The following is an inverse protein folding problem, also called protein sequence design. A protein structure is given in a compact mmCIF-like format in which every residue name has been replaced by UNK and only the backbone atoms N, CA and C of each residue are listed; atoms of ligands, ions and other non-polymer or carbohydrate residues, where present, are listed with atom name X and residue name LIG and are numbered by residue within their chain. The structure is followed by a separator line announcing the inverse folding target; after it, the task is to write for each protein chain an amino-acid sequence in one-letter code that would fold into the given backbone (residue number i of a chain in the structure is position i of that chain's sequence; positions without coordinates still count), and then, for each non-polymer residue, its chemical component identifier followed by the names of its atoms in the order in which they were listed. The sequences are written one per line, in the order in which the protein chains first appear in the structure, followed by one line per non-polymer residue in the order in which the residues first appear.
data_IF_344385372894
#
_entry.id   IF_344385372894
#
_cell.length_a   1.000
_cell.length_b   1.000
_cell.length_c   1.000
_cell.angle_alpha   90.00
_cell.angle_beta   90.00
_cell.angle_gamma   90.00
#
_symmetry.space_group_name_H-M   'P 1'
#
loop_
_entity.id
_entity.type
_entity.pdbx_description
1 polymer ?
#
# COMPACT_ATOMS: atom_id res chain seq x y z
N UNK A 1 36.62 9.56 6.91
CA UNK A 1 36.36 8.21 6.90
C UNK A 1 36.36 7.91 8.58
N UNK A 2 34.84 8.09 8.24
CA UNK A 2 34.33 7.60 10.51
C UNK A 2 33.14 6.43 9.74
N UNK A 3 33.60 5.47 10.09
CA UNK A 3 32.95 3.90 10.14
C UNK A 3 32.67 4.07 11.75
N UNK A 4 31.47 5.05 12.06
CA UNK A 4 30.13 5.13 12.79
C UNK A 4 29.31 3.84 12.78
N UNK A 5 30.11 2.25 13.06
CA UNK A 5 29.10 1.67 13.50
C UNK A 5 28.37 2.10 14.07
N UNK A 6 27.05 2.38 13.34
CA UNK A 6 25.62 2.36 14.26
C UNK A 6 25.47 1.24 15.11
N UNK A 7 25.41 1.06 16.42
CA UNK A 7 25.62 0.52 17.54
C UNK A 7 23.90 -0.36 18.05
N UNK A 8 24.21 -1.00 17.28
CA UNK A 8 23.06 -1.82 17.16
C UNK A 8 22.12 -1.94 18.39
N UNK A 9 21.17 -1.77 18.51
CA UNK A 9 20.31 -1.71 19.91
C UNK A 9 20.15 -3.30 20.42
N UNK A 10 20.57 -3.32 21.76
CA UNK A 10 21.10 -4.69 22.38
C UNK A 10 19.72 -5.68 22.59
N UNK A 11 18.84 -4.59 22.26
CA UNK A 11 17.29 -5.77 22.31
C UNK A 11 17.21 -6.39 20.76
N UNK A 12 17.76 -6.14 19.57
CA UNK A 12 17.98 -6.31 18.42
C UNK A 12 19.06 -7.68 18.41
N UNK A 13 19.69 -8.21 19.28
CA UNK A 13 20.40 -9.31 19.36
C UNK A 13 19.68 -10.77 19.78
N UNK A 14 20.20 -11.58 18.79
CA UNK A 14 19.63 -12.45 19.01
C UNK A 14 19.80 -13.61 20.42
N UNK A 15 19.43 -14.11 21.32
CA UNK A 15 19.51 -14.44 22.62
C UNK A 15 20.49 -15.57 22.20
N UNK A 16 21.47 -15.80 23.20
CA UNK A 16 22.64 -16.76 23.08
C UNK A 16 22.04 -18.17 23.13
N UNK A 17 20.90 -18.84 23.83
CA UNK A 17 20.25 -19.87 23.85
C UNK A 17 20.15 -20.60 22.52
N UNK A 18 19.79 -19.50 21.33
CA UNK A 18 19.09 -19.50 20.01
C UNK A 18 19.76 -20.59 19.62
N UNK A 19 19.52 -21.81 18.89
CA UNK A 19 20.77 -22.33 17.86
C UNK A 19 20.95 -21.69 16.51
N UNK A 20 21.92 -21.60 16.31
CA UNK A 20 22.66 -21.12 14.89
C UNK A 20 21.92 -20.49 13.70
N UNK A 21 20.88 -21.92 13.58
CA UNK A 21 20.23 -22.01 12.42
C UNK A 21 18.76 -20.65 12.44
N UNK A 22 18.38 -20.49 13.61
CA UNK A 22 17.65 -19.66 14.48
C UNK A 22 17.96 -18.34 14.56
N UNK A 23 19.45 -18.24 15.17
CA UNK A 23 20.11 -16.99 14.74
C UNK A 23 20.07 -16.42 13.64
N UNK A 24 20.17 -16.88 13.02
CA UNK A 24 20.97 -16.45 11.25
C UNK A 24 19.40 -15.91 10.41
N UNK A 25 17.87 -16.78 10.98
CA UNK A 25 17.08 -15.91 10.33
C UNK A 25 17.02 -14.99 11.27
N UNK A 26 17.23 -14.89 12.35
CA UNK A 26 16.57 -13.82 13.33
C UNK A 26 17.70 -12.40 12.59
N UNK A 27 18.77 -12.51 12.44
CA UNK A 27 19.62 -11.92 12.01
C UNK A 27 19.30 -11.28 10.71
N UNK A 28 18.59 -12.19 9.79
CA UNK A 28 18.28 -11.73 8.37
C UNK A 28 16.79 -10.88 8.59
N UNK A 29 16.21 -11.31 9.48
CA UNK A 29 14.70 -10.46 9.80
C UNK A 29 15.25 -9.17 10.47
N UNK A 30 15.85 -8.67 11.34
CA UNK A 30 16.21 -7.60 12.22
C UNK A 30 17.10 -6.95 10.46
N UNK A 31 17.69 -7.25 9.94
CA UNK A 31 18.64 -6.70 8.97
C UNK A 31 17.39 -6.51 7.83
N UNK A 32 16.71 -6.88 7.51
CA UNK A 32 15.76 -6.45 6.16
C UNK A 32 14.46 -5.40 7.03
N UNK A 33 13.79 -5.47 8.23
CA UNK A 33 12.78 -4.97 9.13
C UNK A 33 13.66 -3.71 9.81
N UNK A 34 12.24 -2.77 9.70
CA UNK A 34 12.97 -1.56 10.40
C UNK A 34 12.49 -1.64 11.86
N UNK A 35 12.75 -2.75 12.44
CA UNK A 35 12.31 -3.47 13.88
C UNK A 35 12.39 -2.59 15.07
N UNK A 36 12.67 -1.32 15.11
CA UNK A 36 13.39 -1.22 15.97
C UNK A 36 12.02 -0.55 16.75
N UNK A 37 11.79 -0.97 17.87
CA UNK A 37 10.90 -0.44 19.02
C UNK A 37 10.07 -0.98 19.56
N UNK A 38 8.92 -1.84 18.54
CA UNK A 38 7.65 -2.04 18.50
C UNK A 38 7.44 -3.88 18.32
N UNK A 39 8.41 -4.30 18.69
CA UNK A 39 8.23 -5.86 18.36
C UNK A 39 8.63 -6.49 19.37
N UNK A 40 7.45 -7.36 20.10
CA UNK A 40 7.81 -7.87 20.97
C UNK A 40 8.75 -9.36 20.69
N UNK A 41 10.15 -9.55 21.70
CA UNK A 41 11.03 -10.61 21.31
C UNK A 41 10.85 -11.76 21.20
N UNK A 42 9.88 -11.90 22.20
CA UNK A 42 8.82 -13.39 22.54
C UNK A 42 8.37 -13.99 20.65
N UNK A 43 7.70 -13.29 20.71
CA UNK A 43 6.80 -13.29 19.26
C UNK A 43 8.11 -13.47 17.94
N UNK A 44 9.34 -12.47 18.11
CA UNK A 44 9.97 -12.92 17.02
C UNK A 44 10.96 -14.12 17.44
N UNK A 45 11.52 -14.36 18.74
CA UNK A 45 11.97 -15.75 18.70
C UNK A 45 10.65 -16.97 18.54
N UNK A 46 9.66 -17.22 18.31
CA UNK A 46 8.41 -18.02 18.17
C UNK A 46 9.30 -18.29 16.39
N UNK A 47 8.65 -17.01 15.77
CA UNK A 47 8.82 -16.47 14.37
C UNK A 47 9.81 -17.20 13.48
N UNK A 48 11.29 -17.11 14.21
CA UNK A 48 12.35 -17.43 14.07
C UNK A 48 12.72 -18.86 14.21
N UNK A 49 12.14 -19.70 14.71
CA UNK A 49 11.98 -20.73 14.74
C UNK A 49 10.84 -21.91 13.92
N UNK A 50 9.62 -21.39 13.40
CA UNK A 50 9.23 -21.74 12.43
C UNK A 50 9.56 -21.55 11.08
N UNK A 51 10.02 -20.41 11.02
CA UNK A 51 11.29 -20.49 9.46
C UNK A 51 12.24 -21.13 9.49
N UNK A 52 12.82 -21.46 10.40
CA UNK A 52 14.17 -22.06 10.25
C UNK A 52 13.44 -23.71 10.65
N UNK A 53 12.68 -24.46 11.01
CA UNK A 53 11.77 -25.54 10.84
C UNK A 53 11.60 -25.21 9.64
N UNK A 54 10.93 -24.90 9.06
CA UNK A 54 10.65 -24.69 7.62
C UNK A 54 11.30 -25.10 6.73
N UNK A 55 12.38 -24.18 6.50
CA UNK A 55 13.87 -24.29 5.88
C UNK A 55 14.00 -26.28 5.95
N UNK A 56 14.46 -26.59 7.28
CA UNK A 56 14.65 -27.56 7.61
C UNK A 56 13.86 -28.60 6.85
N UNK A 57 12.47 -28.49 6.74
CA UNK A 57 11.65 -29.52 6.47
C UNK A 57 12.09 -29.19 4.51
N UNK A 58 11.79 -28.51 4.41
CA UNK A 58 12.35 -28.01 3.11
C UNK A 58 13.76 -28.70 2.53
N UNK A 59 14.86 -28.71 3.21
CA UNK A 59 16.31 -29.13 3.01
C UNK A 59 16.08 -30.85 3.10
N UNK A 60 14.90 -31.49 3.92
CA UNK A 60 14.82 -32.57 3.80
C UNK A 60 13.99 -33.01 2.39
N UNK A 61 13.26 -32.50 1.79
CA UNK A 61 12.38 -32.52 0.69
C UNK A 61 13.37 -33.14 -0.30
N UNK A 62 14.33 -31.88 -0.47
CA UNK A 62 14.97 -31.58 -1.52
C UNK A 62 16.03 -32.79 -1.84
N UNK A 63 16.81 -33.08 -0.16
CA UNK A 63 17.22 -34.20 0.12
C UNK A 63 16.85 -35.78 -0.40
N UNK A 64 15.97 -35.80 -0.10
CA UNK A 64 15.28 -37.23 0.36
C UNK A 64 14.35 -37.47 -1.21
N UNK A 65 13.71 -36.15 -1.76
CA UNK A 65 12.54 -36.24 -2.51
C UNK A 65 11.31 -36.20 -2.30
N UNK A 66 10.44 -35.75 -3.04
CA UNK A 66 9.12 -35.52 -2.79
C UNK A 66 8.26 -36.37 -2.51
N UNK A 67 8.71 -37.62 -2.36
CA UNK A 67 8.20 -38.97 -2.28
C UNK A 67 8.85 -40.54 -1.77
N UNK A 68 8.56 -41.07 -0.40
CA UNK A 68 9.59 -42.06 -0.02
C UNK A 68 8.92 -43.41 -0.18
N UNK A 69 9.64 -43.68 0.11
CA UNK A 69 9.23 -45.86 0.58
C UNK A 69 9.27 -46.17 1.35
N UNK A 70 7.67 -46.26 2.18
CA UNK A 70 7.42 -47.49 3.30
C UNK A 70 8.62 -48.20 3.28
N UNK A 71 8.68 -49.21 4.53
CA UNK A 71 9.39 -50.61 4.81
C UNK A 71 8.49 -51.80 3.92
N UNK A 72 7.17 -51.50 3.55
CA UNK A 72 6.51 -52.32 3.11
C UNK A 72 6.81 -52.00 1.63
N UNK A 73 7.50 -51.03 0.90
CA UNK A 73 7.99 -51.03 -0.40
C UNK A 73 6.77 -49.39 -1.28
N UNK A 74 5.80 -49.68 -0.35
CA UNK A 74 4.53 -48.53 -0.92
C UNK A 74 5.27 -47.11 -1.10
N UNK A 75 5.06 -46.39 -1.90
CA UNK A 75 5.15 -45.29 -2.57
C UNK A 75 4.17 -44.39 -1.68
N UNK A 76 4.86 -43.41 -0.83
CA UNK A 76 4.26 -42.36 0.17
C UNK A 76 4.43 -40.76 -0.36
N UNK A 77 3.64 -40.21 0.17
CA UNK A 77 4.05 -38.20 0.22
C UNK A 77 5.15 -38.28 1.18
N UNK A 78 6.40 -37.94 1.12
CA UNK A 78 7.34 -37.56 1.88
C UNK A 78 7.06 -36.69 3.23
N UNK A 79 6.80 -37.12 4.73
CA UNK A 79 6.08 -36.86 5.78
C UNK A 79 6.23 -35.15 6.27
N UNK A 80 7.77 -34.76 5.77
CA UNK A 80 8.16 -33.40 6.13
C UNK A 80 7.62 -31.77 5.00
N UNK A 81 6.43 -32.96 3.36
CA UNK A 81 5.48 -31.97 2.85
C UNK A 81 4.12 -31.14 4.14
N UNK A 82 3.82 -32.16 4.41
CA UNK A 82 2.72 -31.94 5.72
C UNK A 82 3.22 -30.89 7.12
N UNK A 83 5.21 -30.99 7.21
CA UNK A 83 5.07 -30.32 8.19
C UNK A 83 5.35 -28.50 7.66
N UNK A 84 6.16 -28.96 6.34
CA UNK A 84 6.03 -27.66 5.71
C UNK A 84 5.07 -26.62 5.59
N UNK A 85 3.26 -27.22 4.88
CA UNK A 85 2.25 -27.06 4.93
C UNK A 85 1.85 -26.14 5.84
N UNK A 86 2.09 -27.11 6.74
CA UNK A 86 1.49 -26.15 8.37
C UNK A 86 2.62 -25.00 9.08
N UNK A 87 3.79 -25.26 9.03
CA UNK A 87 4.67 -23.88 8.94
C UNK A 87 3.99 -23.34 8.07
N UNK A 88 3.87 -23.25 6.81
CA UNK A 88 3.97 -22.33 5.55
C UNK A 88 2.53 -21.12 6.15
N UNK A 89 1.34 -22.05 6.85
CA UNK A 89 0.29 -21.33 7.34
C UNK A 89 0.37 -20.34 8.36
N UNK A 90 0.85 -21.18 9.42
CA UNK A 90 1.64 -20.71 10.32
C UNK A 90 2.18 -19.26 10.35
N UNK A 91 3.39 -19.36 9.42
CA UNK A 91 4.45 -18.05 9.25
C UNK A 91 3.42 -16.96 8.00
N UNK A 92 2.58 -17.14 6.93
CA UNK A 92 1.31 -16.40 6.31
C UNK A 92 0.74 -15.93 7.82
N UNK A 93 0.39 -16.55 8.52
CA UNK A 93 -0.70 -15.70 9.83
C UNK A 93 -0.16 -14.80 10.53
N UNK A 94 1.74 -15.40 10.51
CA UNK A 94 2.23 -14.00 11.45
C UNK A 94 2.88 -13.22 10.28
N UNK A 95 2.89 -12.93 8.90
CA UNK A 95 3.33 -12.02 7.97
C UNK A 95 3.24 -10.40 8.36
N UNK A 96 1.65 -10.37 8.48
CA UNK A 96 1.57 -8.31 8.76
C UNK A 96 2.46 -8.28 9.82
N UNK A 97 2.87 -9.27 10.45
CA UNK A 97 3.71 -8.41 12.18
C UNK A 97 4.84 -8.29 11.97
N UNK A 98 5.51 -8.96 11.38
CA UNK A 98 6.80 -9.17 11.02
C UNK A 98 7.31 -8.39 9.24
N UNK A 99 5.92 -8.19 8.61
CA UNK A 99 6.50 -7.38 7.18
C UNK A 99 7.35 -6.18 7.14
N UNK A 100 8.21 -6.18 6.22
CA UNK A 100 8.93 -4.78 6.24
C UNK A 100 7.72 -3.99 6.05
N UNK A 101 8.02 -2.94 7.27
CA UNK A 101 7.19 -1.29 7.22
C UNK A 101 8.18 -1.11 5.72
N UNK A 102 7.74 -1.28 4.76
CA UNK A 102 8.18 -0.14 3.79
C UNK A 102 7.75 0.78 4.00
N UNK A 103 8.45 2.01 4.57
CA UNK A 103 8.16 3.42 4.24
C UNK A 103 7.67 3.76 3.14
N UNK A 104 6.31 3.73 2.87
CA UNK A 104 5.58 3.73 1.39
C UNK A 104 6.66 5.40 0.78
N UNK A 105 7.62 4.64 -0.54
CA UNK A 105 8.05 5.34 -1.05
C UNK A 105 7.39 6.27 -1.82
N UNK A 106 6.76 7.30 -1.14
CA UNK A 106 6.11 8.22 -1.93
C UNK A 106 6.28 8.51 -3.01
N UNK A 107 5.29 7.78 -4.23
CA UNK A 107 5.28 8.38 -5.80
C UNK A 107 4.50 9.26 -6.16
N UNK A 108 5.26 10.68 -6.23
CA UNK A 108 4.25 11.95 -6.68
C UNK A 108 2.99 11.67 -7.48
N UNK A 109 1.77 11.85 -7.05
CA UNK A 109 0.27 11.75 -7.58
C UNK A 109 -0.31 12.90 -7.51
N UNK A 110 -1.59 12.60 -8.43
CA UNK A 110 -2.27 13.57 -8.62
C UNK A 110 -2.91 14.47 -7.57
N UNK A 111 -3.79 13.31 -6.92
CA UNK A 111 -4.59 13.96 -5.92
C UNK A 111 -3.40 14.59 -4.91
N UNK A 112 -2.48 13.96 -4.32
CA UNK A 112 -1.76 13.98 -3.26
C UNK A 112 -0.89 15.45 -3.07
N UNK A 113 -0.79 15.70 -4.49
CA UNK A 113 0.31 17.12 -4.98
C UNK A 113 -0.90 18.26 -5.06
N UNK A 114 -2.12 17.66 -5.70
CA UNK A 114 -3.12 18.76 -5.43
C UNK A 114 -3.70 19.01 -4.24
N UNK A 115 -3.85 18.44 -3.69
CA UNK A 115 -3.82 18.46 -2.26
C UNK A 115 -2.92 19.48 -1.10
N UNK A 116 -2.04 18.70 -1.71
CA UNK A 116 -0.68 19.57 -1.15
C UNK A 116 -1.05 20.88 -1.07
N UNK A 117 -0.67 21.50 -2.76
CA UNK A 117 -0.59 22.54 -2.83
C UNK A 117 -1.94 23.42 -2.38
N UNK A 118 -3.37 22.78 -2.46
CA UNK A 118 -4.09 23.59 -2.33
C UNK A 118 -4.49 24.20 -0.74
N UNK A 119 -3.91 22.94 0.24
CA UNK A 119 -3.57 23.46 1.69
C UNK A 119 -2.55 24.84 1.82
N UNK A 120 -1.26 24.70 1.06
CA UNK A 120 -0.27 25.24 1.15
C UNK A 120 -1.02 27.01 0.67
N UNK A 121 -1.94 26.85 -0.21
CA UNK A 121 -2.25 28.24 -0.92
C UNK A 121 -3.17 28.54 -0.18
N UNK A 122 -3.97 27.88 1.17
CA UNK A 122 -5.48 28.57 2.01
C UNK A 122 -4.55 29.13 2.59
N UNK A 123 -4.84 30.47 3.12
CA UNK A 123 -4.44 31.26 4.01
C UNK A 123 -4.51 31.21 5.65
N UNK A 124 -6.00 30.84 5.87
CA UNK A 124 -6.59 30.26 7.33
C UNK A 124 -6.51 28.95 7.63
N UNK A 125 -5.62 28.60 6.74
CA UNK A 125 -4.70 27.10 7.28
C UNK A 125 -3.23 27.78 7.87
N UNK A 126 -2.99 28.46 7.96
CA UNK A 126 -1.15 29.05 8.20
C UNK A 126 -1.05 29.34 9.21
N UNK A 127 -0.03 29.22 10.40
CA UNK A 127 0.44 29.53 11.34
C UNK A 127 -0.43 29.22 12.49
N UNK A 128 -0.92 29.73 13.82
CA UNK A 128 -1.40 28.96 14.60
C UNK A 128 -2.69 28.45 14.34
N UNK A 129 -3.38 28.94 13.22
CA UNK A 129 -4.91 28.48 12.70
C UNK A 129 -4.36 27.35 12.17
N UNK A 130 -3.72 26.47 11.61
CA UNK A 130 -3.43 26.01 10.70
C UNK A 130 -3.31 24.41 12.14
N UNK A 131 -2.52 24.68 13.03
CA UNK A 131 -2.38 23.86 13.99
C UNK A 131 -3.58 23.27 14.59
N UNK A 132 -4.43 23.88 14.47
CA UNK A 132 -5.76 23.10 15.19
C UNK A 132 -6.72 22.41 13.84
N UNK A 133 -5.99 22.66 12.64
CA UNK A 133 -6.41 21.25 11.66
C UNK A 133 -5.09 20.74 11.38
N UNK A 134 -4.26 20.46 12.18
CA UNK A 134 -3.04 19.31 11.82
C UNK A 134 -3.66 18.21 11.46
N UNK A 135 -4.17 17.41 12.73
CA UNK A 135 -5.11 15.97 12.43
C UNK A 135 -5.15 16.11 11.41
N UNK A 136 -6.65 16.99 10.96
CA UNK A 136 -7.22 16.51 9.68
C UNK A 136 -6.32 17.49 8.55
N UNK A 137 -5.30 18.43 8.55
CA UNK A 137 -4.81 18.03 7.16
C UNK A 137 -3.64 16.71 6.80
N UNK A 138 -3.39 16.36 8.58
CA UNK A 138 -2.71 14.85 7.53
C UNK A 138 -3.25 13.60 7.41
N UNK A 139 -4.42 13.40 7.85
CA UNK A 139 -5.44 12.32 7.50
C UNK A 139 -5.75 12.73 5.66
N UNK A 140 -6.03 14.46 5.49
CA UNK A 140 -6.72 14.25 4.30
C UNK A 140 -5.38 14.38 3.36
N UNK A 141 -3.71 14.44 3.59
CA UNK A 141 -3.43 14.36 2.70
C UNK A 141 -2.76 12.88 2.70
N UNK A 142 -2.84 11.96 3.97
CA UNK A 142 -3.16 10.26 3.63
C UNK A 142 -3.97 9.63 2.86
N UNK A 143 -5.10 10.45 2.58
CA UNK A 143 -6.21 9.53 2.08
C UNK A 143 -6.27 9.76 0.73
N UNK A 144 -5.75 11.49 0.28
CA UNK A 144 -5.14 11.61 -1.50
C UNK A 144 -4.15 10.46 -1.75
N UNK A 145 -2.74 10.44 -1.08
CA UNK A 145 -2.19 9.37 -1.27
C UNK A 145 -2.72 8.16 -1.36
N UNK A 146 -3.44 7.64 -0.53
CA UNK A 146 -4.05 5.93 -0.91
C UNK A 146 -4.76 5.83 -2.28
N UNK A 147 -6.02 7.13 -2.63
CA UNK A 147 -6.32 7.21 -3.25
C UNK A 147 -5.53 6.86 -4.93
N UNK A 148 -4.05 7.96 -4.89
CA UNK A 148 -3.47 7.55 -6.15
C UNK A 148 -2.58 6.70 -6.39
N UNK A 149 -2.30 5.58 -4.36
CA UNK A 149 -1.83 4.19 -4.82
C UNK A 149 -3.18 3.24 -5.38
N UNK A 150 -4.22 3.54 -5.09
CA UNK A 150 -5.43 2.52 -5.58
C UNK A 150 -5.55 2.95 -7.26
N UNK A 151 -5.32 4.17 -7.64
CA UNK A 151 -5.70 4.63 -9.09
C UNK A 151 -4.07 3.67 -9.95
N UNK A 152 -2.79 3.55 -9.49
CA UNK A 152 -1.91 3.17 -9.74
C UNK A 152 -2.01 1.34 -10.25
N UNK A 153 -2.41 0.98 -8.81
CA UNK A 153 -2.49 -0.58 -8.56
C UNK A 153 -3.98 -1.22 -9.46
N UNK A 154 -4.98 -1.05 -9.34
CA UNK A 154 -5.74 -1.41 -10.24
C UNK A 154 -7.45 -1.04 -10.50
N UNK A 155 -7.95 -1.46 -10.96
CA UNK A 155 -9.55 -0.67 -11.15
C UNK A 155 -10.45 -1.05 -10.10
N UNK A 156 -9.94 -2.48 -9.68
CA UNK A 156 -10.71 -2.99 -8.08
C UNK A 156 -10.03 -2.51 -7.22
N UNK A 157 -9.03 -1.86 -6.97
CA UNK A 157 -8.57 -1.10 -6.05
C UNK A 157 -8.91 0.43 -6.16
N UNK A 158 -8.70 0.86 -7.28
CA UNK A 158 -9.62 2.32 -6.73
C UNK A 158 -11.32 2.17 -6.80
N UNK A 159 -12.13 1.55 -7.34
CA UNK A 159 -13.31 1.08 -7.33
C UNK A 159 -13.68 1.04 -5.48
N UNK A 160 -12.96 0.20 -4.84
CA UNK A 160 -12.91 0.43 -2.93
C UNK A 160 -12.50 1.78 -2.33
N UNK A 161 -11.21 2.49 -3.01
CA UNK A 161 -10.72 3.52 -2.38
C UNK A 161 -12.10 4.49 -2.97
N UNK A 162 -12.43 4.21 -4.02
CA UNK A 162 -14.30 5.25 -4.22
C UNK A 162 -15.32 4.93 -3.30
N UNK A 163 -15.30 4.04 -2.74
CA UNK A 163 -16.08 3.25 -1.83
C UNK A 163 -16.05 3.79 -0.58
N UNK A 164 -14.99 3.53 -0.19
CA UNK A 164 -14.20 3.44 1.05
C UNK A 164 -13.05 4.82 1.98
N UNK A 165 -13.10 5.27 0.66
CA UNK A 165 -12.42 6.61 1.08
C UNK A 165 -12.49 7.89 0.62
N UNK A 166 -12.88 7.85 -0.58
CA UNK A 166 -13.54 9.11 -0.99
C UNK A 166 -14.25 10.06 -0.82
N UNK A 167 -15.15 9.70 0.10
CA UNK A 167 -16.38 10.26 0.70
C UNK A 167 -15.79 10.94 1.68
N UNK A 168 -14.96 10.00 2.54
CA UNK A 168 -14.10 10.96 3.47
C UNK A 168 -13.19 12.02 3.38
N UNK A 169 -12.06 11.50 2.18
CA UNK A 169 -11.36 12.64 1.74
C UNK A 169 -12.03 13.57 1.48
N UNK A 170 -13.37 13.67 0.71
CA UNK A 170 -14.09 15.07 -0.01
C UNK A 170 -14.35 15.68 1.51
N UNK A 171 -15.23 15.11 2.74
CA UNK A 171 -15.74 15.66 3.56
C UNK A 171 -14.39 16.26 4.49
N UNK A 172 -13.32 16.07 4.42
CA UNK A 172 -12.04 16.61 4.92
C UNK A 172 -11.70 17.60 4.20
N UNK A 173 -11.63 17.64 2.75
CA UNK A 173 -11.57 18.83 1.81
C UNK A 173 -12.47 19.93 2.65
N UNK A 174 -13.62 19.55 2.75
CA UNK A 174 -14.57 20.66 2.83
C UNK A 174 -14.87 21.42 4.31
N UNK A 175 -14.26 20.44 5.19
CA UNK A 175 -14.15 21.37 6.46
C UNK A 175 -12.67 21.87 6.64
N UNK A 176 -11.79 21.78 5.94
CA UNK A 176 -10.40 22.39 5.74
C UNK A 176 -10.78 23.83 4.62
N UNK A 177 -11.57 23.39 4.21
CA UNK A 177 -12.75 24.43 3.33
C UNK A 177 -11.15 24.82 2.07
N UNK A 178 -10.37 23.52 1.74
CA UNK A 178 -9.86 23.46 0.11
C UNK A 178 -10.63 22.95 -0.82
N UNK A 179 -10.24 22.86 -1.80
CA UNK A 179 -10.27 22.34 -3.21
C UNK A 179 -8.84 21.60 -3.95
N UNK A 180 -8.79 20.52 -3.58
CA UNK A 180 -7.49 20.07 -3.79
C UNK A 180 -7.37 20.07 -5.79
N UNK A 181 -8.18 20.31 -6.68
CA UNK A 181 -8.53 20.99 -7.75
C UNK A 181 -9.75 20.69 -8.27
N UNK A 182 -10.89 21.54 -8.45
CA UNK A 182 -11.75 21.66 -8.99
C UNK A 182 -12.24 19.75 -10.26
N UNK A 183 -13.35 19.37 -10.40
CA UNK A 183 -13.55 18.59 -11.09
C UNK A 183 -14.06 19.86 -12.41
N UNK A 184 -13.09 20.37 -13.44
CA UNK A 184 -12.99 21.15 -13.88
C UNK A 184 -13.35 22.11 -13.59
N UNK A 185 -12.49 23.33 -13.50
CA UNK A 185 -12.83 24.57 -13.70
C UNK A 185 -12.78 25.01 -15.03
N UNK A 186 -13.04 24.89 -15.66
CA UNK A 186 -12.83 25.48 -17.45
C UNK A 186 -14.09 25.08 -17.96
N UNK A 187 -14.44 26.36 -17.93
CA UNK A 187 -16.40 27.00 -18.43
C UNK A 187 -17.22 26.81 -17.56
N UNK A 188 -16.97 28.02 -17.00
CA UNK A 188 -18.47 28.68 -16.45
C UNK A 188 -18.41 29.37 -17.47
N UNK A 189 -19.49 29.60 -18.31
CA UNK A 189 -19.61 30.05 -19.74
C UNK A 189 -20.46 31.63 -18.58
N UNK A 190 -19.83 32.95 -19.48
CA UNK A 190 -20.33 34.13 -18.79
C UNK A 190 -21.90 34.05 -19.85
N UNK A 191 -23.01 34.29 -18.51
CA UNK A 191 -24.25 34.06 -19.25
C UNK A 191 -24.07 35.30 -20.28
N UNK A 192 -24.67 35.13 -21.48
CA UNK A 192 -24.94 35.86 -23.12
C UNK A 192 -26.46 36.55 -22.48
N UNK A 193 -25.43 38.01 -22.51
CA UNK A 193 -27.09 39.19 -22.85
C UNK A 193 -28.06 38.58 -23.99
N UNK A 194 -29.21 38.39 -22.95
CA UNK A 194 -30.47 38.42 -23.81
C UNK A 194 -30.58 39.16 -24.79
N UNK A 195 -30.38 38.32 -26.40
CA UNK A 195 -30.26 39.50 -27.49
C UNK A 195 -31.74 38.09 -28.43
N UNK A 196 -32.99 38.76 -28.12
CA UNK A 196 -33.75 38.42 -28.45
C UNK A 196 -33.92 37.55 -29.83
N UNK A 197 -34.15 36.43 -30.15
CA UNK A 197 -34.18 35.54 -31.69
C UNK A 197 -34.10 33.88 -31.66
N UNK A 198 -35.61 33.88 -31.52
CA UNK A 198 -36.37 32.51 -32.35
C UNK A 198 -35.22 31.47 -32.52
N UNK A 199 -35.56 29.75 -32.32
CA UNK A 199 -35.79 28.93 -32.88
C UNK A 199 -34.67 27.88 -32.51
N UNK A 200 -35.21 26.56 -31.66
CA UNK A 200 -34.83 24.82 -31.54
C UNK A 200 -34.59 24.37 -32.76
N UNK A 201 -33.25 23.64 -32.20
CA UNK A 201 -32.12 23.25 -33.03
C UNK A 201 -30.81 21.94 -32.57
N UNK A 202 -31.49 21.21 -32.57
CA UNK A 202 -30.48 20.13 -31.65
C UNK A 202 -28.84 19.86 -32.25
N UNK A 203 -28.15 19.62 -31.84
CA UNK A 203 -26.48 19.75 -31.57
C UNK A 203 -26.02 18.37 -32.40
N UNK A 204 -26.86 17.53 -31.91
CA UNK A 204 -26.91 15.84 -32.50
C UNK A 204 -26.44 15.66 -33.95
N UNK A 205 -27.67 16.30 -35.30
CA UNK A 205 -26.95 16.17 -36.45
C UNK A 205 -25.71 16.55 -36.88
N UNK A 206 -24.90 17.86 -36.07
CA UNK A 206 -23.44 17.99 -36.73
C UNK A 206 -22.52 17.10 -36.54
N UNK A 207 -22.97 15.97 -35.13
CA UNK A 207 -21.72 15.29 -35.56
C UNK A 207 -21.81 14.35 -35.96
N UNK A 208 -23.60 13.38 -36.29
CA UNK A 208 -23.60 12.31 -37.09
C UNK A 208 -23.19 12.65 -39.04
N UNK A 209 -23.17 14.06 -39.24
CA UNK A 209 -22.66 14.21 -40.40
C UNK A 209 -21.14 14.30 -40.77
N UNK A 210 -20.40 14.69 -39.44
CA UNK A 210 -19.08 14.41 -39.83
C UNK A 210 -18.40 12.67 -39.20
N UNK A 211 -19.53 11.77 -39.09
CA UNK A 211 -18.83 10.45 -38.57
C UNK A 211 -18.91 9.84 -40.12
N UNK A 212 -20.35 9.97 -40.88
CA UNK A 212 -20.47 9.80 -42.59
C UNK A 212 -19.44 10.16 -43.15
N UNK A 213 -18.98 11.41 -43.64
CA UNK A 213 -17.56 11.74 -44.06
C UNK A 213 -16.52 11.16 -44.25
N UNK A 214 -16.41 10.31 -42.85
CA UNK A 214 -15.11 9.75 -42.47
C UNK A 214 -15.30 7.83 -43.50
N UNK A 215 -16.54 7.68 -43.67
CA UNK A 215 -16.61 6.43 -44.00
C UNK A 215 -16.62 6.12 -45.32
N UNK A 216 -16.70 6.84 -46.43
CA UNK A 216 -16.86 6.95 -48.02
C UNK A 216 -15.51 7.60 -48.63
N UNK A 217 -14.59 8.13 -48.07
CA UNK A 217 -13.22 8.31 -48.26
C UNK A 217 -11.97 7.20 -48.22
#
# INVERSE_FOLDING_TARGET
MVDRAEERDPRLNPPDRLPDNVKAVWDEIVASNDVAGTVDRQALEAFCYLVARMRQAQERIEEEGMVVRDARGKVQPHPALEVERKLAEQIRAWGDRFAPLVKPTRKRGYMADATAAAIANAPHLKGDAGKKYAGLIAATRTQAWVIDEAQRDSMQALNEAVIKIMPQYIKACAELQITPASLSAAVAPESPKQDKGGGSGSNVSSLQERANRRRTG
#
